data_IF_088201996540
#
_entry.id   IF_088201996540
#
_cell.length_a   1.000
_cell.length_b   1.000
_cell.length_c   1.000
_cell.angle_alpha   90.00
_cell.angle_beta   90.00
_cell.angle_gamma   90.00
#
_symmetry.space_group_name_H-M   'P 1'
#
loop_
_entity.id
_entity.type
_entity.pdbx_description
1 polymer ?
#
# COMPACT_ATOMS: atom_id res chain seq x y z
N UNK A 1 -16.65 -5.30 -4.33
CA UNK A 1 -15.65 -4.27 -3.21
C UNK A 1 -14.19 -5.31 -3.35
N UNK A 2 -14.20 -6.51 -3.22
CA UNK A 2 -13.28 -7.32 -3.11
C UNK A 2 -12.37 -7.40 -4.56
N UNK A 3 -13.34 -6.73 -5.93
CA UNK A 3 -12.43 -6.77 -7.12
C UNK A 3 -11.20 -5.37 -7.12
N UNK A 4 -12.06 -4.53 -6.40
CA UNK A 4 -11.10 -3.05 -6.38
C UNK A 4 -9.90 -3.40 -5.53
N UNK A 5 -10.33 -4.06 -4.18
CA UNK A 5 -9.24 -3.90 -3.84
C UNK A 5 -7.89 -4.80 -4.63
N UNK A 6 -8.44 -5.66 -5.11
CA UNK A 6 -7.26 -6.59 -5.54
C UNK A 6 -6.39 -5.88 -6.75
N UNK A 7 -7.46 -5.28 -7.32
CA UNK A 7 -6.91 -4.41 -8.34
C UNK A 7 -6.00 -3.06 -7.93
N UNK A 8 -6.12 -2.72 -6.92
CA UNK A 8 -4.97 -1.84 -6.31
C UNK A 8 -4.01 -2.08 -5.89
N UNK A 9 -4.70 -3.64 -5.18
CA UNK A 9 -2.79 -4.08 -4.56
C UNK A 9 -2.00 -4.46 -5.98
N UNK A 10 -2.63 -4.86 -6.95
CA UNK A 10 -2.11 -5.60 -8.30
C UNK A 10 -1.50 -4.15 -9.13
N UNK A 11 -1.91 -3.05 -8.93
CA UNK A 11 -1.39 -1.80 -10.10
C UNK A 11 -0.35 -1.48 -8.62
N UNK A 12 -0.15 -1.41 -6.93
CA UNK A 12 0.73 -1.08 -6.41
C UNK A 12 1.96 -2.11 -6.21
N UNK A 13 1.44 -3.40 -6.49
CA UNK A 13 2.60 -4.46 -7.41
C UNK A 13 3.18 -3.84 -8.50
N UNK A 14 2.63 -3.41 -9.48
CA UNK A 14 3.24 -3.24 -10.62
C UNK A 14 4.25 -1.64 -10.52
N UNK A 15 3.39 -0.91 -9.87
CA UNK A 15 4.10 0.16 -9.62
C UNK A 15 3.36 1.44 -10.81
N UNK A 16 2.06 0.78 -10.92
CA UNK A 16 1.19 1.55 -11.81
C UNK A 16 0.89 2.62 -11.06
N UNK A 17 1.47 3.93 -10.71
CA UNK A 17 0.79 5.08 -9.57
C UNK A 17 -0.23 5.71 -10.43
N UNK A 18 -0.73 5.51 -12.01
CA UNK A 18 -1.93 6.10 -12.52
C UNK A 18 -3.31 5.15 -12.03
N UNK A 19 -3.04 4.23 -12.65
CA UNK A 19 -4.20 3.30 -11.68
C UNK A 19 -4.28 2.97 -10.08
N UNK A 20 -3.04 3.33 -9.44
CA UNK A 20 -3.06 3.62 -8.02
C UNK A 20 -4.16 4.72 -7.88
N UNK A 21 -3.70 6.18 -8.14
CA UNK A 21 -4.09 7.00 -7.79
C UNK A 21 -5.70 7.52 -8.08
N UNK A 22 -6.07 7.01 -9.67
CA UNK A 22 -7.26 6.71 -9.94
C UNK A 22 -8.21 5.77 -8.65
N UNK A 23 -7.94 4.91 -8.23
CA UNK A 23 -8.36 4.30 -7.65
C UNK A 23 -9.01 4.71 -6.16
N UNK A 24 -7.57 5.21 -5.76
CA UNK A 24 -7.83 5.68 -4.25
C UNK A 24 -8.78 7.13 -4.30
N UNK A 25 -9.00 7.94 -5.40
CA UNK A 25 -9.48 9.00 -5.41
C UNK A 25 -11.22 8.62 -5.63
N UNK A 26 -11.39 7.49 -5.88
CA UNK A 26 -12.98 7.15 -5.93
C UNK A 26 -13.38 6.29 -5.07
N UNK A 27 -12.45 5.76 -4.19
CA UNK A 27 -12.83 4.15 -3.16
C UNK A 27 -12.91 4.87 -1.43
N UNK A 28 -12.90 4.28 -1.00
CA UNK A 28 -13.24 4.22 0.77
C UNK A 28 -12.32 3.98 1.35
N UNK A 29 -11.74 4.00 2.30
CA UNK A 29 -10.31 3.30 3.07
C UNK A 29 -10.31 1.98 3.67
N UNK A 30 -11.58 0.94 3.37
CA UNK A 30 -11.50 -0.14 3.25
C UNK A 30 -10.71 -0.87 2.26
N UNK A 31 -10.98 -0.08 1.29
CA UNK A 31 -10.32 -0.51 -0.06
C UNK A 31 -8.74 -0.51 -0.63
N UNK A 32 -8.44 0.87 0.41
CA UNK A 32 -7.13 1.15 0.33
C UNK A 32 -6.20 0.22 1.56
N UNK A 33 -6.79 0.07 2.76
CA UNK A 33 -6.34 -1.26 3.66
C UNK A 33 -6.75 -2.58 3.32
N UNK A 34 -7.09 -2.54 2.15
CA UNK A 34 -7.52 -4.05 2.14
C UNK A 34 -6.55 -5.19 2.35
N UNK A 35 -6.79 -6.68 2.80
CA UNK A 35 -5.59 -6.99 2.99
C UNK A 35 -5.90 -8.54 2.28
N UNK A 36 -4.92 -8.90 1.69
CA UNK A 36 -5.11 -10.69 0.73
C UNK A 36 -5.05 -11.41 1.93
N UNK A 37 -4.62 -12.93 1.54
CA UNK A 37 -4.96 -14.07 2.21
C UNK A 37 -3.76 -13.89 3.12
N UNK A 38 -2.53 -13.31 2.86
CA UNK A 38 -1.42 -13.29 3.46
C UNK A 38 -1.22 -12.30 4.20
N UNK A 39 -2.34 -11.20 4.55
CA UNK A 39 -2.84 -10.06 5.48
C UNK A 39 -2.22 -8.83 4.44
N UNK A 40 -1.11 -8.98 3.40
CA UNK A 40 -0.48 -8.17 2.60
C UNK A 40 -1.63 -6.92 2.10
N UNK A 41 -1.29 -5.55 2.64
CA UNK A 41 -2.14 -4.62 1.65
C UNK A 41 -1.53 -3.72 0.92
N UNK A 42 -1.93 -3.14 -0.14
CA UNK A 42 -1.35 -2.56 -1.29
C UNK A 42 -0.46 -1.26 -0.81
N UNK A 43 -0.44 -0.94 -0.01
CA UNK A 43 1.15 -0.17 0.80
C UNK A 43 1.83 -1.51 0.71
N UNK A 44 1.91 -2.14 1.51
CA UNK A 44 2.80 -3.50 1.63
C UNK A 44 4.09 -3.96 -0.18
N UNK A 45 2.78 -4.32 -0.75
CA UNK A 45 3.07 -4.22 -1.93
C UNK A 45 3.62 -3.03 -2.47
N UNK A 46 3.55 -1.85 -2.49
CA UNK A 46 3.64 -0.99 -3.21
C UNK A 46 5.52 -0.89 -2.11
N UNK A 47 5.93 -1.27 -1.22
CA UNK A 47 6.93 -1.36 -0.69
C UNK A 47 7.67 -1.91 -0.78
N UNK A 48 7.45 -3.23 -1.04
CA UNK A 48 7.90 -4.60 -1.59
C UNK A 48 8.78 -4.43 -2.89
N UNK A 49 8.19 -3.88 -3.60
CA UNK A 49 8.79 -3.50 -5.08
C UNK A 49 8.76 -2.35 -5.09
N UNK A 50 9.58 -1.50 -3.96
CA UNK A 50 10.32 -0.25 -4.42
C UNK A 50 9.42 0.73 -4.97
N UNK A 51 8.37 0.87 -4.97
CA UNK A 51 7.53 1.87 -5.58
C UNK A 51 7.21 2.83 -4.59
N UNK A 52 7.90 3.80 -4.84
CA UNK A 52 7.82 4.92 -3.62
C UNK A 52 6.75 5.84 -4.35
N UNK A 53 6.92 5.92 -5.51
CA UNK A 53 5.09 6.76 -5.73
C UNK A 53 3.94 6.54 -5.55
N UNK A 54 3.94 5.02 -5.66
CA UNK A 54 2.64 4.12 -5.29
C UNK A 54 2.39 4.32 -3.69
N UNK A 55 3.71 4.43 -3.02
CA UNK A 55 3.77 4.71 -1.66
C UNK A 55 3.16 5.95 -0.52
N UNK A 56 3.82 6.63 -1.63
CA UNK A 56 3.35 8.29 -1.83
C UNK A 56 1.60 8.41 -1.50
N UNK A 57 0.88 8.18 -2.86
CA UNK A 57 -0.02 8.29 -2.77
C UNK A 57 -1.17 7.23 -2.09
N UNK A 58 -0.65 6.45 -1.86
CA UNK A 58 -1.60 5.52 -0.54
C UNK A 58 -1.47 6.47 0.62
N UNK A 59 -0.29 6.27 1.08
CA UNK A 59 -0.16 6.87 2.27
C UNK A 59 -1.21 8.34 2.32
N UNK A 60 -0.90 9.47 1.29
CA UNK A 60 -1.87 10.62 0.93
C UNK A 60 -3.12 10.47 1.48
N UNK A 61 -3.62 9.04 0.19
CA UNK A 61 -5.05 8.77 0.38
C UNK A 61 -5.34 8.00 1.76
N UNK A 62 -4.53 7.59 2.78
CA UNK A 62 -5.04 7.12 4.16
C UNK A 62 -5.05 5.87 4.44
N UNK A 63 -3.73 5.54 3.42
CA UNK A 63 -3.36 4.25 3.90
C UNK A 63 -2.38 3.92 5.46
N UNK A 64 -2.95 3.28 6.33
CA UNK A 64 -2.47 2.62 7.59
C UNK A 64 -1.63 1.91 7.40
N UNK A 65 -0.35 2.48 7.66
CA UNK A 65 0.96 1.62 7.98
C UNK A 65 1.28 0.77 9.00
N UNK A 66 0.81 0.84 9.88
CA UNK A 66 0.36 0.40 11.15
C UNK A 66 0.21 -1.43 11.21
N UNK A 67 -0.62 -1.56 9.74
CA UNK A 67 -1.00 -3.08 9.47
C UNK A 67 -0.43 -4.12 8.90
N UNK A 68 0.08 -5.37 10.02
CA UNK A 68 0.44 -6.54 9.73
C UNK A 68 0.74 -7.30 8.75
N UNK A 69 1.62 -7.69 8.07
CA UNK A 69 1.20 -8.82 7.58
C UNK A 69 0.96 -10.02 8.36
N UNK A 70 0.58 -11.40 7.60
CA UNK A 70 0.54 -12.58 8.44
C UNK A 70 1.55 -13.31 9.21
N UNK A 71 2.62 -12.89 8.76
CA UNK A 71 4.31 -12.58 9.29
C UNK A 71 4.52 -11.92 10.52
N UNK A 72 3.65 -10.89 10.67
CA UNK A 72 3.59 -9.75 11.41
C UNK A 72 4.52 -8.32 11.37
N UNK A 73 4.89 -8.70 9.72
CA UNK A 73 5.50 -7.47 9.13
C UNK A 73 5.09 -6.36 8.68
N UNK A 74 4.65 -5.05 9.12
CA UNK A 74 4.10 -3.69 8.60
C UNK A 74 4.56 -3.56 7.09
N UNK A 75 4.53 -2.45 6.79
CA UNK A 75 4.37 -2.38 5.33
C UNK A 75 5.98 -1.53 5.02
N UNK A 76 6.46 -0.84 5.81
CA UNK A 76 7.49 -0.46 6.27
C UNK A 76 9.08 -1.18 6.07
N UNK A 77 8.74 -2.81 7.17
CA UNK A 77 9.48 -3.54 6.84
C UNK A 77 9.68 -4.93 5.95
N UNK A 78 8.84 -5.20 5.31
CA UNK A 78 8.92 -5.56 4.15
C UNK A 78 9.47 -5.08 2.62
N UNK A 79 9.71 -4.30 2.62
CA UNK A 79 10.51 -3.45 1.84
C UNK A 79 11.66 -2.81 1.87
N UNK A 80 12.61 -2.01 1.22
CA UNK A 80 13.77 -1.84 1.25
C UNK A 80 13.78 -0.78 2.54
N UNK A 81 14.57 -0.80 3.30
CA UNK A 81 14.97 -0.19 4.38
C UNK A 81 15.13 1.51 4.24
N UNK A 82 15.41 2.18 2.92
CA UNK A 82 15.11 3.38 2.65
C UNK A 82 13.43 3.77 2.28
N UNK A 83 12.84 3.07 1.55
CA UNK A 83 11.44 3.51 1.90
C UNK A 83 10.40 2.46 2.91
N UNK A 84 11.27 1.65 3.79
CA UNK A 84 10.68 1.70 5.33
C UNK A 84 10.75 2.57 6.27
N UNK A 85 12.11 3.69 6.09
CA UNK A 85 12.03 4.87 6.93
C UNK A 85 11.47 5.57 6.01
N UNK A 86 11.06 5.83 5.12
CA UNK A 86 10.10 6.81 4.34
C UNK A 86 8.54 6.79 5.03
N UNK A 87 8.41 5.12 4.69
CA UNK A 87 6.87 5.21 5.11
C UNK A 87 6.50 5.49 6.71
N UNK A 88 7.65 5.17 7.53
CA UNK A 88 7.57 5.56 9.15
C UNK A 88 7.23 7.01 9.23
N UNK A 89 8.24 7.45 8.80
CA UNK A 89 8.66 9.17 9.12
C UNK A 89 7.12 9.73 7.79
N UNK A 90 6.34 9.15 7.10
CA UNK A 90 5.38 10.27 6.50
C UNK A 90 4.48 10.21 7.52
N UNK A 91 4.27 12.31 7.49
CA UNK A 91 3.73 12.83 8.16
C UNK A 91 2.97 13.33 7.38
N UNK A 92 1.42 13.00 8.38
CA UNK A 92 0.34 13.68 7.48
C UNK A 92 -0.15 15.25 7.69
#
# INVERSE_FOLDING_TARGET
MADLGIKLRDAAKSGDAETVKKIVSECSADVINFKDRSGFTPLHMASMFDHKECCTILLEAGADNTIQSADGETAAEVGKVTLGNYINNFKK
#
